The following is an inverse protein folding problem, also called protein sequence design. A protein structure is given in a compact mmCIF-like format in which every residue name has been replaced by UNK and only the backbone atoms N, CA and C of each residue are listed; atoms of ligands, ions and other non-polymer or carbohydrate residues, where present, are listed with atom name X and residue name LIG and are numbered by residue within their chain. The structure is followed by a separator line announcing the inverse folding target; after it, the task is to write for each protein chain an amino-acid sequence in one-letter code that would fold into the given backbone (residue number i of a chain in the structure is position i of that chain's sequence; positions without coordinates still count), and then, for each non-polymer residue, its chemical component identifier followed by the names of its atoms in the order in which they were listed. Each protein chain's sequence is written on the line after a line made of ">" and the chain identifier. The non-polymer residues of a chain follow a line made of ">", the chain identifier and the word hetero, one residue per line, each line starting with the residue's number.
data_IF_087436199157
#
_entry.id   IF_087436199157
#
_cell.length_a   1.000
_cell.length_b   1.000
_cell.length_c   1.000
_cell.angle_alpha   90.00
_cell.angle_beta   90.00
_cell.angle_gamma   90.00
#
_symmetry.space_group_name_H-M   'P 1'
#
loop_
_entity.id
_entity.type
_entity.pdbx_description
1 polymer ?
#
# COMPACT_ATOMS: atom_id res chain seq x y z
N UNK A 1 -9.69 5.89 -0.86
CA UNK A 1 -8.76 6.52 -1.38
C UNK A 1 -7.67 6.70 -0.72
N UNK A 2 -7.73 7.02 0.65
CA UNK A 2 -5.97 6.80 1.06
C UNK A 2 -5.61 5.24 1.02
N UNK A 3 -6.35 4.49 0.72
CA UNK A 3 -5.59 3.14 1.09
C UNK A 3 -5.27 2.54 -0.47
N UNK A 4 -5.49 3.33 -1.81
CA UNK A 4 -5.12 3.35 -2.91
C UNK A 4 -4.22 4.54 -3.11
N UNK A 5 -4.16 5.39 -2.56
CA UNK A 5 -2.90 6.12 -2.32
C UNK A 5 -1.46 5.41 -2.02
N UNK A 6 -1.85 4.60 -0.48
CA UNK A 6 -0.82 3.58 0.07
C UNK A 6 -0.78 2.73 -1.13
N UNK A 7 -1.02 2.03 -1.64
CA UNK A 7 -1.04 0.67 -2.29
C UNK A 7 -0.05 1.24 -3.60
N UNK A 8 -0.53 2.61 -4.27
CA UNK A 8 0.10 2.99 -5.42
C UNK A 8 1.94 2.94 -5.13
N UNK A 9 1.76 4.24 -4.32
CA UNK A 9 3.53 4.20 -3.16
C UNK A 9 3.55 2.83 -2.98
N UNK A 10 3.48 1.73 -2.58
CA UNK A 10 3.82 0.47 -2.39
C UNK A 10 4.33 -0.14 -3.85
N UNK A 11 3.77 0.11 -5.17
CA UNK A 11 4.03 -0.38 -6.08
C UNK A 11 4.90 0.56 -6.91
N UNK A 12 5.24 1.74 -6.34
CA UNK A 12 6.73 2.51 -6.68
C UNK A 12 8.01 2.10 -6.22
N UNK A 13 7.56 0.85 -4.68
CA UNK A 13 9.12 0.64 -3.91
C UNK A 13 9.14 1.25 -3.12
N UNK A 14 8.30 1.72 -2.20
CA UNK A 14 8.60 2.90 -1.01
C UNK A 14 8.08 2.20 0.04
N UNK A 15 9.02 2.66 1.17
CA UNK A 15 9.40 2.15 2.40
C UNK A 15 8.08 2.71 3.69
N UNK A 16 7.34 1.98 4.13
CA UNK A 16 6.67 2.72 4.96
C UNK A 16 7.53 4.15 5.42
N UNK A 17 8.03 4.50 6.02
CA UNK A 17 8.39 6.03 6.17
C UNK A 17 8.53 6.90 5.25
N UNK A 18 8.90 6.27 4.03
CA UNK A 18 8.68 7.07 2.70
C UNK A 18 7.53 7.82 2.35
N UNK A 19 6.39 6.32 2.22
CA UNK A 19 5.21 6.83 2.18
C UNK A 19 4.39 7.98 3.00
N UNK A 20 4.88 7.67 4.90
CA UNK A 20 4.36 8.29 5.72
C UNK A 20 4.96 9.79 5.59
N UNK A 21 5.94 10.37 4.81
CA UNK A 21 6.65 10.92 4.49
C UNK A 21 5.55 12.49 3.10
N UNK A 22 5.56 11.45 2.26
CA UNK A 22 4.45 11.83 1.12
C UNK A 22 3.21 12.41 0.94
N UNK A 23 2.33 11.22 2.42
CA UNK A 23 1.22 11.60 2.28
C UNK A 23 1.02 11.96 3.64
N UNK A 24 2.13 13.07 4.42
CA UNK A 24 2.06 13.45 5.52
C UNK A 24 0.73 13.01 6.82
N UNK A 25 1.13 11.26 7.18
CA UNK A 25 0.97 11.04 8.40
C UNK A 25 1.94 9.86 8.88
N UNK A 26 1.36 9.31 9.94
CA UNK A 26 2.12 8.48 11.05
C UNK A 26 2.33 7.40 10.11
N UNK A 27 3.76 6.73 10.19
CA UNK A 27 4.10 5.67 10.34
C UNK A 27 3.27 4.80 10.96
N UNK A 28 2.46 4.44 11.71
CA UNK A 28 1.09 3.45 12.37
C UNK A 28 0.41 3.49 11.32
N UNK A 29 0.04 5.02 10.94
CA UNK A 29 -1.10 4.94 9.75
C UNK A 29 -1.10 4.19 8.96
N UNK A 30 0.42 4.46 8.00
CA UNK A 30 0.13 3.51 6.83
C UNK A 30 0.40 2.40 7.92
N UNK A 31 1.33 2.08 8.14
CA UNK A 31 0.87 -0.19 8.93
C UNK A 31 -0.74 -0.24 8.82
N UNK A 32 -1.45 0.38 9.15
CA UNK A 32 -2.86 0.17 9.30
C UNK A 32 -3.72 0.24 8.22
N UNK A 33 -3.12 1.16 7.36
CA UNK A 33 -3.63 1.27 5.66
C UNK A 33 -2.97 -0.12 5.05
N UNK A 34 -1.94 -0.47 5.17
CA UNK A 34 -1.24 -1.87 4.61
C UNK A 34 -2.06 -3.07 4.92
N UNK A 35 -1.95 -2.77 6.50
CA UNK A 35 -3.44 -4.44 7.45
C UNK A 35 -4.87 -4.27 6.22
N UNK A 36 -5.17 -3.11 5.85
CA UNK A 36 -6.08 -3.46 5.28
C UNK A 36 -6.42 -3.69 4.40
N UNK A 37 -5.56 -3.07 3.21
CA UNK A 37 -4.96 -3.20 1.61
C UNK A 37 -4.85 -4.62 1.53
N UNK A 38 -4.24 -5.56 2.49
CA UNK A 38 -3.63 -6.90 2.40
C UNK A 38 -5.08 -7.59 2.97
N UNK A 39 -5.99 -7.28 3.91
CA UNK A 39 -6.94 -7.85 4.17
C UNK A 39 -8.30 -7.73 3.07
N UNK A 40 -8.59 -6.76 2.40
CA UNK A 40 -9.16 -6.41 1.16
C UNK A 40 -9.10 -6.76 0.25
N UNK A 41 -7.90 -6.97 -0.01
CA UNK A 41 -7.08 -8.20 -1.00
C UNK A 41 -6.83 -10.03 -1.10
N UNK A 42 -7.37 -9.95 -0.01
CA UNK A 42 -6.76 -11.44 0.68
C UNK A 42 -5.80 -12.15 0.24
N UNK A 43 -4.77 -11.11 0.61
CA UNK A 43 -3.34 -11.69 1.05
C UNK A 43 -2.70 -11.13 1.46
N UNK A 44 -1.51 -12.08 2.10
CA UNK A 44 -0.65 -12.19 3.29
C UNK A 44 0.53 -11.13 3.55
N UNK A 45 1.11 -10.71 2.34
CA UNK A 45 2.62 -10.20 2.26
C UNK A 45 2.07 -8.74 1.43
N UNK A 46 2.98 -7.86 1.58
CA UNK A 46 3.50 -6.83 0.74
C UNK A 46 3.41 -6.91 -0.55
N UNK A 47 4.70 -8.12 -0.87
CA UNK A 47 4.70 -8.50 -2.46
C UNK A 47 3.87 -9.05 -3.14
N UNK A 48 2.75 -9.93 -2.36
CA UNK A 48 1.45 -10.35 -3.14
C UNK A 48 0.44 -9.08 -3.18
N UNK A 49 0.68 -8.02 -2.62
CA UNK A 49 -0.06 -6.90 -3.02
C UNK A 49 0.21 -6.04 -3.88
N UNK A 50 1.48 -6.01 -4.13
CA UNK A 50 2.07 -5.40 -5.21
C UNK A 50 1.88 -6.17 -6.59
N UNK A 51 2.01 -7.34 -6.42
CA UNK A 51 1.69 -8.21 -7.47
C UNK A 51 0.75 -8.23 -8.39
N UNK A 52 -0.50 -8.33 -7.11
CA UNK A 52 -1.44 -8.70 -7.40
C UNK A 52 -1.99 -7.15 -7.94
N UNK A 53 -1.67 -6.36 -7.36
CA UNK A 53 -1.75 -4.45 -7.96
C UNK A 53 -1.67 -4.32 -9.52
N UNK A 54 -0.22 -5.09 -9.58
CA UNK A 54 0.03 -4.82 -11.16
C UNK A 54 -0.47 -5.72 -12.16
N UNK A 55 -0.91 -6.72 -11.68
CA UNK A 55 -1.43 -7.86 -12.86
C UNK A 55 -3.05 -7.53 -13.16
N UNK A 56 -3.81 -6.80 -11.78
CA UNK A 56 -4.99 -6.38 -12.24
C UNK A 56 -5.06 -4.97 -12.40
N UNK A 57 -4.05 -4.03 -12.48
CA UNK A 57 -4.20 -2.76 -13.11
C UNK A 57 -4.81 -1.54 -12.03
N UNK A 58 -4.63 -1.97 -10.65
CA UNK A 58 -5.86 -1.55 -9.23
C UNK A 58 -5.26 -0.33 -9.21
N UNK A 59 -4.12 0.11 -9.61
CA UNK A 59 -3.07 1.49 -9.16
C UNK A 59 -2.44 2.01 -10.50
N UNK A 60 -2.31 3.10 -11.05
CA UNK A 60 -1.40 3.08 -12.80
C UNK A 60 -0.23 4.29 -11.92
#
# INVERSE_FOLDING_TARGET
>A
RREHEVLALLVKGMSNPEIAGQLFISRATVKVHISSILSKLGVSSRAEAISLAIQNKLVR
#
